data_IF_367429266131
#
_entry.id   IF_367429266131
#
_cell.length_a   1.000
_cell.length_b   1.000
_cell.length_c   1.000
_cell.angle_alpha   90.00
_cell.angle_beta   90.00
_cell.angle_gamma   90.00
#
_symmetry.space_group_name_H-M   'P 1'
#
loop_
_entity.id
_entity.type
_entity.pdbx_description
1 polymer ?
#
# COMPACT_ATOMS: atom_id res chain seq x y z
N UNK A 1 -1.38 11.70 -16.54
CA UNK A 1 -0.68 10.97 -15.30
C UNK A 1 0.28 11.95 -14.27
N UNK A 2 1.50 12.15 -15.72
CA UNK A 2 2.47 12.49 -15.12
C UNK A 2 2.29 14.27 -14.33
N UNK A 3 1.66 14.59 -14.67
CA UNK A 3 0.80 16.29 -14.56
C UNK A 3 0.54 16.25 -12.70
N UNK A 4 -0.24 15.49 -13.16
CA UNK A 4 -1.04 14.94 -11.56
C UNK A 4 -0.08 14.64 -10.68
N UNK A 5 0.96 13.36 -10.50
CA UNK A 5 2.03 13.24 -9.97
C UNK A 5 2.78 14.02 -9.44
N UNK A 6 3.28 14.79 -10.11
CA UNK A 6 4.14 16.26 -9.96
C UNK A 6 3.35 17.36 -8.96
N UNK A 7 1.78 17.61 -9.05
CA UNK A 7 0.99 18.55 -7.98
C UNK A 7 1.09 17.80 -6.71
N UNK A 8 0.59 16.23 -6.89
CA UNK A 8 0.08 15.43 -5.84
C UNK A 8 1.28 14.81 -5.10
N UNK A 9 2.41 14.46 -5.23
CA UNK A 9 3.44 13.51 -5.34
C UNK A 9 2.94 12.02 -4.94
N UNK A 10 3.80 11.09 -4.46
CA UNK A 10 3.26 9.60 -3.48
C UNK A 10 3.20 10.50 -2.30
N UNK A 11 1.52 9.77 -1.88
CA UNK A 11 1.43 10.36 -0.63
C UNK A 11 1.40 8.63 0.03
N UNK A 12 1.56 9.15 1.44
CA UNK A 12 1.77 7.63 2.34
C UNK A 12 0.95 7.95 3.65
N UNK A 13 0.97 6.65 4.23
CA UNK A 13 -0.16 6.85 5.63
C UNK A 13 0.29 8.06 6.27
N UNK A 14 1.47 8.92 6.71
CA UNK A 14 1.77 9.60 7.09
C UNK A 14 1.90 10.97 6.10
N UNK A 15 1.11 12.21 6.40
CA UNK A 15 1.36 13.54 5.51
C UNK A 15 2.82 13.97 5.55
N UNK A 16 3.75 13.34 6.58
CA UNK A 16 5.26 13.98 6.66
C UNK A 16 6.31 12.98 6.11
N UNK A 17 5.58 11.95 5.18
CA UNK A 17 6.58 11.11 4.61
C UNK A 17 5.85 11.05 2.90
N UNK A 18 5.22 12.20 2.47
CA UNK A 18 5.21 12.62 1.38
C UNK A 18 6.42 12.54 0.35
N UNK A 19 6.40 11.90 -0.97
CA UNK A 19 7.37 12.07 -2.13
C UNK A 19 6.50 13.04 -2.56
N UNK A 20 7.64 13.99 -3.12
CA UNK A 20 7.37 15.84 -3.14
C UNK A 20 8.15 15.76 -4.36
N UNK A 21 8.09 15.84 -5.56
CA UNK A 21 9.35 15.63 -6.70
C UNK A 21 8.97 17.51 -7.10
N UNK A 22 10.55 17.67 -7.14
CA UNK A 22 11.15 18.95 -7.43
C UNK A 22 11.02 19.23 -9.29
N UNK A 23 11.20 17.71 -10.10
CA UNK A 23 10.55 17.75 -10.93
C UNK A 23 10.49 16.41 -11.90
N UNK A 24 9.43 16.73 -12.65
CA UNK A 24 9.24 15.42 -13.77
C UNK A 24 9.40 15.59 -14.89
N UNK A 25 10.60 15.33 -14.99
CA UNK A 25 10.73 14.79 -16.87
C UNK A 25 10.82 13.42 -17.48
N UNK A 26 9.66 13.56 -19.19
CA UNK A 26 10.09 12.42 -19.82
C UNK A 26 11.47 11.92 -19.81
N UNK A 27 11.03 10.46 -20.15
CA UNK A 27 12.46 9.58 -19.99
C UNK A 27 11.84 8.42 -21.29
N UNK A 28 12.91 8.39 -21.99
CA UNK A 28 12.60 7.63 -23.39
C UNK A 28 13.07 6.28 -23.13
N UNK A 29 12.48 5.93 -22.04
CA UNK A 29 12.97 4.36 -21.90
C UNK A 29 11.62 3.30 -22.55
N UNK A 30 11.48 1.56 -22.23
CA UNK A 30 10.96 1.22 -22.93
C UNK A 30 9.55 1.14 -21.85
N UNK A 31 10.09 0.42 -20.43
CA UNK A 31 9.08 0.59 -19.16
C UNK A 31 9.22 2.30 -18.18
N UNK A 32 10.34 2.59 -18.61
CA UNK A 32 10.57 3.71 -17.49
C UNK A 32 10.09 4.88 -18.59
N UNK A 33 8.89 5.81 -18.28
CA UNK A 33 8.21 6.64 -18.88
C UNK A 33 8.81 8.38 -18.29
N UNK A 34 9.21 8.19 -17.04
CA UNK A 34 9.89 9.77 -16.45
C UNK A 34 10.90 9.41 -15.64
N UNK A 35 11.82 10.29 -15.50
CA UNK A 35 12.69 10.38 -14.48
C UNK A 35 12.25 11.81 -13.46
N UNK A 36 11.48 11.23 -12.24
CA UNK A 36 11.45 12.43 -10.94
C UNK A 36 12.74 12.89 -10.08
N UNK A 37 12.85 13.83 -9.47
CA UNK A 37 14.12 14.03 -8.76
C UNK A 37 12.72 14.70 -7.45
N UNK A 38 13.61 14.21 -6.38
CA UNK A 38 13.34 14.70 -5.25
C UNK A 38 14.32 14.64 -4.39
N UNK A 39 14.12 15.51 -3.08
CA UNK A 39 15.16 15.39 -2.19
C UNK A 39 14.86 14.58 -0.93
N UNK A 40 16.20 13.61 -0.71
CA UNK A 40 16.00 12.35 0.99
C UNK A 40 16.55 13.78 1.55
N UNK A 41 15.45 13.35 2.87
CA UNK A 41 16.11 14.04 4.00
C UNK A 41 15.53 15.48 4.38
N UNK A 42 16.55 16.15 4.67
CA UNK A 42 15.94 17.78 5.12
C UNK A 42 16.03 18.94 4.21
N UNK A 43 15.30 19.83 4.01
CA UNK A 43 15.65 20.74 2.83
C UNK A 43 16.39 21.34 2.97
N UNK A 44 17.66 21.41 3.71
CA UNK A 44 18.69 22.47 3.19
C UNK A 44 19.87 21.73 3.31
N UNK A 45 19.56 19.70 3.74
CA UNK A 45 20.72 19.14 3.53
C UNK A 45 20.78 17.91 2.95
N UNK A 46 19.66 17.76 2.38
CA UNK A 46 18.86 16.14 1.17
C UNK A 46 19.89 15.91 -0.10
N UNK A 47 20.02 15.13 0.08
CA UNK A 47 20.63 14.45 -1.36
C UNK A 47 19.55 14.74 -2.08
N UNK A 48 19.34 14.98 -3.32
CA UNK A 48 18.89 14.82 -4.72
C UNK A 48 19.12 13.00 -4.77
N UNK A 49 17.89 13.06 -5.34
CA UNK A 49 17.13 11.36 -5.71
C UNK A 49 16.94 11.46 -6.99
N UNK A 50 17.14 10.48 -7.65
CA UNK A 50 16.70 10.58 -8.79
C UNK A 50 15.38 8.85 -9.01
N UNK A 51 14.17 9.17 -9.43
CA UNK A 51 13.28 8.19 -9.32
C UNK A 51 12.79 7.73 -10.81
N UNK A 52 13.66 6.57 -11.16
CA UNK A 52 12.54 6.18 -12.43
C UNK A 52 10.92 6.17 -11.97
N UNK A 53 10.12 5.85 -13.47
CA UNK A 53 8.47 6.28 -12.99
C UNK A 53 8.38 5.34 -14.26
N UNK A 54 7.56 4.39 -13.44
CA UNK A 54 7.18 3.57 -14.42
C UNK A 54 5.69 3.45 -14.52
N UNK A 55 4.20 3.74 -15.11
CA UNK A 55 3.21 4.29 -15.39
C UNK A 55 2.42 2.83 -15.87
N UNK A 56 1.60 1.83 -15.41
CA UNK A 56 0.84 0.76 -15.78
C UNK A 56 0.22 1.03 -16.48
N UNK A 57 -0.78 -0.27 -17.51
CA UNK A 57 -1.78 0.12 -18.15
C UNK A 57 -3.33 1.03 -17.54
N UNK A 58 -3.68 1.68 -18.30
CA UNK A 58 -5.19 1.93 -17.76
C UNK A 58 -5.75 1.04 -17.47
N UNK A 59 -6.14 0.37 -18.80
CA UNK A 59 -6.64 -1.58 -18.39
C UNK A 59 -5.95 -2.35 -18.28
N UNK A 60 -6.06 -3.11 -16.69
CA UNK A 60 -5.09 -4.06 -16.78
C UNK A 60 -4.13 -4.19 -15.27
N UNK A 61 -3.24 -4.92 -15.24
CA UNK A 61 -3.10 -5.10 -14.03
C UNK A 61 -1.29 -5.42 -14.78
N UNK A 62 -0.58 -4.72 -13.22
CA UNK A 62 0.93 -4.89 -13.79
C UNK A 62 1.56 -6.27 -12.88
N UNK A 63 2.13 -6.92 -13.58
CA UNK A 63 2.73 -7.98 -13.22
C UNK A 63 3.54 -7.89 -12.39
N UNK A 64 4.52 -9.18 -11.92
CA UNK A 64 6.15 -8.94 -11.16
C UNK A 64 6.92 -9.20 -12.56
N UNK A 65 6.40 -10.00 -13.62
CA UNK A 65 7.44 -9.12 -14.49
C UNK A 65 7.93 -8.01 -15.11
N UNK A 66 6.47 -7.51 -15.32
CA UNK A 66 6.85 -5.99 -15.25
C UNK A 66 8.02 -5.40 -14.55
N UNK A 67 7.49 -5.15 -13.44
CA UNK A 67 7.97 -4.80 -12.23
C UNK A 67 9.60 -5.29 -12.21
N UNK A 68 10.02 -6.28 -12.30
CA UNK A 68 11.50 -6.54 -12.82
C UNK A 68 11.99 -6.08 -14.01
N UNK A 69 11.35 -6.16 -14.75
CA UNK A 69 11.72 -5.43 -16.18
C UNK A 69 12.03 -4.00 -15.99
N UNK A 70 11.35 -3.06 -15.26
CA UNK A 70 11.15 -2.24 -15.18
C UNK A 70 12.56 -1.62 -13.75
N UNK A 71 12.54 -2.32 -13.33
CA UNK A 71 13.36 -2.24 -11.90
C UNK A 71 15.30 -2.40 -12.90
N UNK A 72 15.22 -3.47 -13.63
CA UNK A 72 16.77 -3.64 -14.57
C UNK A 72 16.68 -2.20 -15.45
N UNK A 73 15.53 -1.55 -15.88
CA UNK A 73 15.88 -0.71 -16.77
C UNK A 73 16.12 0.51 -15.43
N UNK A 74 15.71 0.36 -14.79
CA UNK A 74 16.32 1.55 -13.69
C UNK A 74 17.50 1.45 -12.93
N UNK A 75 17.81 0.64 -12.70
CA UNK A 75 19.51 0.42 -12.48
C UNK A 75 20.28 -0.15 -13.63
N UNK A 76 20.01 0.04 -14.50
CA UNK A 76 21.06 -0.13 -15.91
C UNK A 76 21.07 2.00 -15.98
N UNK A 77 20.13 2.47 -16.05
CA UNK A 77 19.98 4.04 -16.36
C UNK A 77 20.55 4.75 -15.06
N UNK A 78 20.81 4.37 -14.16
CA UNK A 78 21.68 4.69 -12.49
C UNK A 78 20.49 5.43 -11.74
N UNK A 79 19.23 4.74 -11.71
CA UNK A 79 18.28 5.35 -10.98
C UNK A 79 18.40 4.99 -9.54
N UNK A 80 17.95 5.96 -8.41
CA UNK A 80 18.11 5.56 -6.97
C UNK A 80 16.62 4.49 -6.45
N UNK A 81 15.47 5.01 -7.32
CA UNK A 81 14.65 4.38 -6.85
C UNK A 81 13.48 3.76 -7.96
N UNK A 82 12.38 2.83 -7.87
CA UNK A 82 11.67 3.03 -9.20
C UNK A 82 10.28 2.80 -8.53
N UNK A 83 9.74 4.23 -8.88
CA UNK A 83 7.90 4.11 -8.62
C UNK A 83 7.19 3.92 -9.61
N UNK A 84 6.05 2.82 -9.07
CA UNK A 84 5.56 2.22 -10.24
C UNK A 84 4.19 2.64 -9.50
N UNK A 85 3.52 3.42 -10.73
CA UNK A 85 2.13 3.69 -10.68
C UNK A 85 1.11 2.85 -11.24
N UNK A 86 0.20 2.01 -10.73
CA UNK A 86 -0.97 1.52 -11.68
C UNK A 86 -2.33 1.51 -10.79
N UNK A 87 -3.49 1.14 -11.67
CA UNK A 87 -4.52 0.79 -10.79
C UNK A 87 -4.57 -0.59 -10.33
N UNK A 88 -3.54 -1.60 -11.01
CA UNK A 88 -3.98 -2.83 -10.41
C UNK A 88 -2.70 -3.07 -10.59
N UNK A 89 -2.22 -3.99 -9.41
CA UNK A 89 -0.52 -5.04 -9.81
C UNK A 89 -1.59 -6.25 -9.08
N UNK A 90 -0.73 -7.38 -9.75
CA UNK A 90 -1.54 -9.27 -9.34
C UNK A 90 -0.57 -9.56 -8.03
N UNK A 91 -1.07 -10.54 -7.61
CA UNK A 91 -0.65 -10.92 -6.29
C UNK A 91 0.75 -11.51 -5.50
N UNK A 92 1.01 -11.65 -7.03
CA UNK A 92 2.68 -12.05 -6.97
C UNK A 92 3.63 -10.81 -6.90
N UNK A 93 2.87 -9.47 -7.42
CA UNK A 93 3.90 -8.30 -7.45
C UNK A 93 4.10 -7.47 -5.51
N UNK A 94 3.49 -8.38 -5.32
CA UNK A 94 3.08 -8.04 -3.62
C UNK A 94 4.84 -8.14 -3.02
N UNK A 95 5.36 -9.11 -3.08
CA UNK A 95 6.55 -9.62 -2.66
C UNK A 95 7.38 -8.94 -2.90
N UNK A 96 7.25 -7.98 -4.15
CA UNK A 96 8.74 -7.73 -4.74
C UNK A 96 9.06 -5.86 -4.80
N UNK A 97 9.88 -5.78 -3.55
CA UNK A 97 10.11 -4.24 -2.62
C UNK A 97 11.33 -4.24 -3.36
N UNK A 98 12.53 -4.96 -3.81
CA UNK A 98 13.70 -4.49 -4.05
C UNK A 98 13.89 -5.34 -5.35
N UNK A 99 15.12 -4.59 -6.62
CA UNK A 99 15.86 -5.48 -7.03
C UNK A 99 17.31 -5.46 -7.02
N UNK A 100 18.13 -5.85 -6.79
CA UNK A 100 19.48 -5.42 -6.31
C UNK A 100 19.50 -4.27 -5.26
N UNK A 101 20.05 -3.15 -6.14
CA UNK A 101 20.17 -1.88 -5.64
C UNK A 101 18.71 -1.14 -5.49
N UNK A 102 17.77 -1.27 -6.27
CA UNK A 102 17.01 -0.29 -6.75
C UNK A 102 15.54 -0.53 -5.51
N UNK A 103 15.04 0.09 -4.83
CA UNK A 103 13.76 0.05 -4.13
C UNK A 103 12.74 0.16 -4.93
N UNK A 104 11.47 -0.58 -4.81
CA UNK A 104 10.69 -0.55 -5.88
C UNK A 104 9.48 0.09 -4.63
N UNK A 105 8.88 0.82 -4.96
CA UNK A 105 7.50 1.07 -4.75
C UNK A 105 6.47 1.32 -5.14
N UNK A 106 5.67 0.93 -4.64
CA UNK A 106 3.96 0.79 -5.84
C UNK A 106 3.40 1.83 -5.32
N UNK A 107 2.91 2.64 -5.95
CA UNK A 107 1.64 4.06 -5.92
C UNK A 107 0.83 3.28 -6.57
N UNK A 108 -0.30 3.07 -6.21
CA UNK A 108 -2.08 2.49 -6.66
C UNK A 108 -2.41 4.23 -6.98
N UNK A 109 -2.58 4.01 -8.36
CA UNK A 109 -3.56 5.25 -8.44
C UNK A 109 -4.91 5.01 -8.47
N UNK A 110 -5.84 6.40 -7.64
CA UNK A 110 -7.11 6.68 -7.66
C UNK A 110 -7.83 6.33 -8.77
N UNK A 111 -8.97 5.84 -8.88
CA UNK A 111 -10.16 5.75 -10.23
C UNK A 111 -10.59 7.58 -10.48
N UNK A 112 -10.18 8.66 -9.29
CA UNK A 112 -10.63 9.61 -9.87
C UNK A 112 -9.93 10.06 -11.07
N UNK A 113 -8.87 9.45 -10.93
CA UNK A 113 -7.88 9.82 -12.29
C UNK A 113 -8.39 10.15 -13.85
N UNK A 114 -9.46 9.04 -13.54
CA UNK A 114 -10.73 8.94 -14.93
C UNK A 114 -11.40 10.01 -14.79
N UNK A 115 -11.54 10.62 -13.69
CA UNK A 115 -12.48 12.01 -13.73
C UNK A 115 -11.87 12.94 -14.22
N UNK A 116 -13.02 13.67 -15.06
CA UNK A 116 -12.73 15.90 -15.98
C UNK A 116 -12.21 16.16 -14.92
N UNK A 117 -10.97 16.91 -15.77
CA UNK A 117 -10.07 17.76 -14.79
C UNK A 117 -10.74 18.79 -13.90
N UNK A 118 -12.18 19.21 -13.70
CA UNK A 118 -12.53 19.91 -12.57
C UNK A 118 -12.60 19.35 -11.42
N UNK A 119 -12.73 17.98 -11.63
CA UNK A 119 -12.89 17.30 -10.36
C UNK A 119 -11.49 17.08 -9.71
N UNK A 120 -10.29 16.46 -10.74
CA UNK A 120 -9.39 16.41 -10.16
C UNK A 120 -8.31 17.51 -9.33
N UNK A 121 -8.86 18.61 -9.68
CA UNK A 121 -8.05 19.49 -9.21
C UNK A 121 -8.48 20.14 -7.66
N UNK A 122 -9.36 19.32 -7.12
CA UNK A 122 -10.19 19.82 -5.58
C UNK A 122 -8.75 19.95 -4.25
N UNK A 123 -7.83 19.07 -5.07
CA UNK A 123 -6.28 19.07 -3.81
C UNK A 123 -6.21 18.41 -2.72
N UNK A 124 -7.90 17.81 -2.83
CA UNK A 124 -8.18 17.18 -1.75
C UNK A 124 -7.65 15.11 -1.58
N UNK A 125 -7.84 14.50 -3.24
CA UNK A 125 -7.96 13.63 -3.13
C UNK A 125 -6.58 12.81 -2.96
N UNK A 126 -6.13 11.61 -2.47
CA UNK A 126 -4.81 10.95 -2.71
C UNK A 126 -4.97 10.07 -4.15
N UNK A 127 -4.03 11.12 -4.78
CA UNK A 127 -4.17 10.34 -6.54
C UNK A 127 -3.46 9.32 -6.66
N UNK A 128 -1.98 9.53 -5.65
CA UNK A 128 -1.11 8.47 -6.16
C UNK A 128 -0.93 8.13 -4.57
N UNK A 129 -0.96 6.89 -4.12
CA UNK A 129 -0.42 6.38 -2.86
C UNK A 129 0.39 5.58 -2.67
N UNK A 130 1.12 5.39 -2.56
CA UNK A 130 2.30 4.61 -1.98
C UNK A 130 2.49 3.93 -0.99
N UNK A 131 1.66 2.48 -1.46
CA UNK A 131 1.18 1.51 -0.47
C UNK A 131 2.79 0.43 0.29
N UNK A 132 2.87 0.07 1.67
CA UNK A 132 3.84 -0.66 1.85
C UNK A 132 3.13 -2.20 2.06
N UNK A 133 3.39 -2.97 2.44
CA UNK A 133 3.23 -4.63 2.30
C UNK A 133 2.56 -4.86 4.04
N UNK A 134 1.38 -5.22 4.37
CA UNK A 134 1.23 -5.57 5.69
C UNK A 134 2.10 -6.26 6.61
N UNK A 135 2.48 -5.84 7.62
CA UNK A 135 3.35 -6.50 8.74
C UNK A 135 2.70 -7.42 9.65
N UNK A 136 2.89 -8.87 8.84
CA UNK A 136 1.89 -9.67 9.96
C UNK A 136 2.93 -10.87 10.72
N UNK A 137 2.26 -11.20 11.45
CA UNK A 137 3.56 -12.71 12.23
C UNK A 137 2.19 -13.49 11.48
N UNK A 138 2.55 -14.84 11.30
CA UNK A 138 1.72 -15.94 11.61
C UNK A 138 2.28 -16.67 12.73
N UNK A 139 1.26 -17.01 13.85
CA UNK A 139 1.53 -17.59 14.92
C UNK A 139 1.30 -19.18 14.91
N UNK A 140 1.58 -20.42 15.73
CA UNK A 140 0.88 -21.43 15.17
C UNK A 140 0.83 -21.54 17.07
N UNK A 141 -0.85 -22.28 17.14
CA UNK A 141 -1.25 -22.18 18.53
C UNK A 141 -1.70 -23.76 18.44
N UNK A 142 -2.38 -23.87 19.81
CA UNK A 142 -2.60 -25.25 20.29
C UNK A 142 -3.72 -25.82 19.24
N UNK A 143 -3.17 -27.16 18.79
CA UNK A 143 -4.30 -27.73 18.09
C UNK A 143 -3.95 -27.83 17.02
N UNK A 144 -2.76 -27.43 16.33
CA UNK A 144 -2.13 -26.96 14.93
C UNK A 144 -2.67 -26.12 14.04
N UNK A 145 -3.89 -25.06 14.55
CA UNK A 145 -4.35 -24.14 13.99
C UNK A 145 -3.32 -22.79 14.38
N UNK A 146 -3.42 -21.95 12.92
CA UNK A 146 -2.77 -20.67 13.73
C UNK A 146 -3.55 -19.42 13.60
N UNK A 147 -2.64 -18.67 13.76
CA UNK A 147 -3.26 -17.36 14.39
C UNK A 147 -2.57 -16.18 13.16
N UNK A 148 -3.23 -14.74 12.77
CA UNK A 148 -2.04 -13.69 12.38
C UNK A 148 -2.56 -12.75 13.13
N UNK A 149 -1.23 -12.21 13.69
CA UNK A 149 -1.49 -10.80 14.41
C UNK A 149 -0.51 -9.48 12.93
N UNK A 150 -1.41 -8.76 13.44
CA UNK A 150 -0.99 -7.50 12.29
C UNK A 150 0.08 -6.68 13.34
N UNK A 151 1.37 -6.34 12.89
CA UNK A 151 2.25 -5.68 13.28
C UNK A 151 1.99 -3.76 12.78
N UNK A 152 1.35 -3.63 11.85
CA UNK A 152 1.08 -2.51 11.49
C UNK A 152 1.43 -2.70 9.29
N UNK A 153 1.57 -1.46 8.77
CA UNK A 153 2.09 -1.74 7.35
C UNK A 153 3.41 -0.91 7.29
N UNK A 154 4.14 -1.30 6.31
CA UNK A 154 5.36 -0.62 5.72
C UNK A 154 5.16 0.52 5.21
N UNK A 155 6.16 1.45 5.35
CA UNK A 155 5.84 2.79 5.23
C UNK A 155 7.17 3.43 4.42
N UNK A 156 7.52 3.27 3.17
CA UNK A 156 8.58 4.13 2.69
C UNK A 156 8.98 5.40 3.07
N UNK A 157 10.38 5.73 4.06
CA UNK A 157 10.13 6.87 4.73
C UNK A 157 11.45 7.64 3.81
N UNK A 158 10.99 8.81 2.57
CA UNK A 158 11.51 9.61 1.67
C UNK A 158 13.04 10.38 2.73
N UNK A 159 12.99 10.56 4.34
CA UNK A 159 13.69 11.38 4.65
C UNK A 159 15.16 10.70 5.11
N UNK A 160 15.08 9.30 4.68
CA UNK A 160 15.93 8.35 5.23
C UNK A 160 16.53 7.47 3.89
N UNK A 161 15.14 7.39 3.36
CA UNK A 161 15.44 6.20 2.12
C UNK A 161 15.56 4.51 2.75
N UNK A 162 14.75 4.60 3.77
CA UNK A 162 14.17 3.13 4.52
C UNK A 162 12.90 2.55 4.62
N UNK A 163 12.36 1.78 4.39
CA UNK A 163 11.34 1.07 4.53
C UNK A 163 11.10 0.69 5.81
N UNK A 164 10.32 1.29 6.85
CA UNK A 164 9.91 0.80 8.32
C UNK A 164 8.35 0.30 8.16
N UNK A 165 8.49 -0.94 9.67
CA UNK A 165 6.73 -0.68 9.29
C UNK A 165 6.21 0.46 10.66
N UNK A 166 5.42 1.09 10.28
CA UNK A 166 4.75 2.10 11.53
C UNK A 166 3.47 1.19 11.81
N UNK A 167 3.31 1.30 12.75
CA UNK A 167 2.80 0.55 14.09
C UNK A 167 1.18 0.49 13.50
N UNK A 168 0.19 -0.42 14.40
CA UNK A 168 -1.17 -0.83 13.74
C UNK A 168 -2.02 0.44 14.03
N UNK A 169 -1.82 1.20 14.87
CA UNK A 169 -2.41 3.06 14.50
C UNK A 169 -2.72 3.48 13.79
N UNK A 170 -2.07 3.13 12.56
CA UNK A 170 -2.18 3.72 11.10
C UNK A 170 -3.34 3.14 10.28
N UNK A 171 -3.86 1.73 11.05
CA UNK A 171 -4.84 0.60 10.39
C UNK A 171 -6.21 1.04 10.86
N UNK A 172 -7.41 1.08 9.99
CA UNK A 172 -8.60 1.34 10.50
C UNK A 172 -9.09 0.00 10.53
N UNK A 173 -9.33 -1.15 9.67
CA UNK A 173 -9.46 -2.41 9.79
C UNK A 173 -8.60 -3.56 8.64
N UNK A 174 -8.77 -4.70 9.24
CA UNK A 174 -8.17 -5.48 8.54
C UNK A 174 -8.65 -7.18 8.36
N UNK A 175 -8.81 -7.09 7.30
CA UNK A 175 -9.36 -8.86 6.81
C UNK A 175 -8.77 -10.21 6.15
N UNK A 176 -8.98 -11.29 6.62
CA UNK A 176 -8.31 -12.49 6.14
C UNK A 176 -9.36 -12.90 5.51
N UNK A 177 -8.69 -13.78 4.27
CA UNK A 177 -8.56 -14.57 3.55
C UNK A 177 -8.17 -16.06 3.76
N UNK A 178 -9.26 -16.82 4.94
CA UNK A 178 -8.17 -18.12 5.46
C UNK A 178 -7.62 -19.10 4.77
N UNK A 179 -8.47 -19.13 3.29
CA UNK A 179 -8.42 -20.09 1.92
C UNK A 179 -8.36 -19.15 1.00
N UNK A 180 -6.52 -18.48 0.62
CA UNK A 180 -6.43 -17.72 -0.29
C UNK A 180 -6.27 -18.11 -1.85
N UNK A 181 -7.25 -18.41 -3.17
CA UNK A 181 -7.10 -19.42 -4.65
C UNK A 181 -6.49 -18.20 -5.09
N UNK A 182 -5.43 -17.30 -5.02
CA UNK A 182 -5.02 -16.37 -6.09
C UNK A 182 -5.65 -15.81 -6.77
N UNK A 183 -7.39 -15.55 -7.36
CA UNK A 183 -8.38 -15.27 -8.15
C UNK A 183 -8.83 -13.77 -7.40
N UNK A 184 -9.57 -14.47 -6.32
CA UNK A 184 -10.34 -13.82 -5.24
C UNK A 184 -10.43 -14.30 -4.08
N UNK A 185 -10.30 -12.40 -3.39
CA UNK A 185 -10.29 -12.17 -1.65
C UNK A 185 -11.35 -12.36 -1.35
N UNK A 186 -12.20 -13.39 -0.70
CA UNK A 186 -13.27 -13.97 0.44
C UNK A 186 -12.86 -13.16 1.51
N UNK A 187 -13.55 -12.25 1.99
CA UNK A 187 -13.56 -11.98 3.84
C UNK A 187 -13.94 -13.02 4.56
N UNK A 188 -13.14 -13.74 5.64
CA UNK A 188 -13.55 -14.61 6.02
C UNK A 188 -13.13 -14.29 7.61
N UNK A 189 -12.53 -13.41 8.18
CA UNK A 189 -12.38 -12.91 9.33
C UNK A 189 -12.56 -11.11 9.01
N UNK A 190 -12.90 -10.28 10.36
CA UNK A 190 -13.18 -9.15 10.12
C UNK A 190 -12.91 -8.40 11.33
N UNK A 191 -11.63 -7.97 11.11
CA UNK A 191 -10.75 -7.10 12.44
C UNK A 191 -11.06 -5.38 12.35
N UNK A 192 -11.06 -4.97 13.51
CA UNK A 192 -11.39 -2.95 13.57
C UNK A 192 -10.46 -2.89 14.69
N UNK A 193 -9.21 -1.84 14.13
CA UNK A 193 -8.11 -1.05 15.26
C UNK A 193 -8.47 0.09 15.02
N UNK A 194 -9.36 1.08 14.39
CA UNK A 194 -9.24 2.44 14.28
C UNK A 194 -9.36 3.37 15.84
N UNK A 195 -8.60 4.09 15.96
CA UNK A 195 -8.80 4.86 17.16
C UNK A 195 -10.48 5.54 17.49
N UNK A 196 -10.85 5.82 16.51
CA UNK A 196 -12.40 6.34 16.54
C UNK A 196 -12.84 5.46 17.17
N UNK A 197 -13.79 5.09 17.86
CA UNK A 197 -14.41 4.19 18.63
C UNK A 197 -15.75 3.89 17.12
N UNK A 198 -15.38 2.68 16.58
CA UNK A 198 -16.16 2.23 15.28
C UNK A 198 -17.43 1.97 16.15
N UNK A 199 -17.58 0.81 17.20
CA UNK A 199 -18.73 0.43 18.21
C UNK A 199 -19.45 1.48 17.92
N UNK A 200 -19.26 2.72 18.53
CA UNK A 200 -20.23 3.95 19.00
C UNK A 200 -20.87 4.54 17.35
N UNK A 201 -20.08 4.28 16.52
CA UNK A 201 -20.63 4.97 15.13
C UNK A 201 -21.39 3.50 14.42
N UNK A 202 -21.53 2.77 14.70
CA UNK A 202 -21.31 1.54 14.07
C UNK A 202 -23.33 1.66 14.61
N UNK A 203 -23.06 1.54 16.31
CA UNK A 203 -24.60 1.56 17.00
C UNK A 203 -25.40 2.46 16.73
N UNK A 204 -24.88 3.42 17.03
CA UNK A 204 -25.62 4.72 15.72
C UNK A 204 -26.15 4.88 14.72
N UNK A 205 -25.29 4.38 13.42
CA UNK A 205 -25.71 4.31 12.14
C UNK A 205 -27.24 3.19 12.30
N UNK A 206 -26.76 2.21 12.63
CA UNK A 206 -27.54 0.96 12.24
C UNK A 206 -28.57 1.01 13.39
N UNK A 207 -28.54 1.78 14.43
CA UNK A 207 -29.45 1.62 15.52
C UNK A 207 -29.87 0.18 16.02
N UNK A 208 -28.66 -0.87 16.49
CA UNK A 208 -29.03 -1.73 16.56
C UNK A 208 -28.03 -2.13 17.85
N UNK A 209 -28.51 -3.37 18.62
CA UNK A 209 -27.94 -3.43 19.92
C UNK A 209 -27.03 -4.67 19.37
N UNK A 210 -25.63 -4.16 19.66
CA UNK A 210 -24.53 -4.92 19.71
C UNK A 210 -24.26 -5.42 20.76
N UNK A 211 -23.71 -6.86 20.76
CA UNK A 211 -23.13 -7.29 21.75
C UNK A 211 -21.68 -6.76 21.74
N UNK A 212 -21.36 -6.56 23.31
CA UNK A 212 -20.12 -5.76 23.36
C UNK A 212 -19.16 -6.81 23.78
N UNK A 213 -19.10 -8.21 24.07
CA UNK A 213 -18.44 -8.42 24.24
C UNK A 213 -17.73 -9.52 22.64
N UNK A 214 -18.86 -9.73 22.09
CA UNK A 214 -18.62 -10.13 20.72
C UNK A 214 -17.30 -8.85 19.71
N UNK A 215 -18.26 -8.04 20.19
CA UNK A 215 -17.60 -6.60 19.31
C UNK A 215 -15.85 -6.58 19.75
N UNK A 216 -15.70 -7.09 21.18
CA UNK A 216 -14.20 -7.10 21.82
C UNK A 216 -13.53 -7.65 21.31
N UNK A 217 -14.05 -9.37 20.61
CA UNK A 217 -13.22 -9.83 19.95
C UNK A 217 -13.01 -9.61 18.54
N UNK A 218 -13.25 -8.31 18.04
CA UNK A 218 -13.62 -7.79 16.34
C UNK A 218 -12.69 -6.81 16.42
N UNK A 219 -12.48 -5.84 17.84
CA UNK A 219 -11.51 -5.26 18.27
C UNK A 219 -9.79 -5.99 18.76
N UNK A 220 -9.07 -6.36 17.17
CA UNK A 220 -7.76 -6.73 17.66
C UNK A 220 -7.30 -7.00 16.66
N UNK A 221 -5.91 -6.76 16.76
CA UNK A 221 -4.62 -6.51 15.93
C UNK A 221 -4.25 -8.11 16.30
N UNK A 222 -4.77 -9.28 16.46
CA UNK A 222 -4.98 -10.93 16.37
C UNK A 222 -6.15 -11.34 16.28
N UNK A 223 -6.12 -12.46 15.26
CA UNK A 223 -6.98 -12.60 14.66
C UNK A 223 -7.09 -14.19 15.55
N UNK A 224 -8.92 -14.89 15.30
CA UNK A 224 -9.19 -15.62 16.03
C UNK A 224 -8.39 -16.82 15.49
N UNK A 225 -8.24 -18.04 16.34
CA UNK A 225 -7.52 -19.37 15.89
C UNK A 225 -8.20 -19.97 14.42
N UNK A 226 -7.48 -20.43 13.41
CA UNK A 226 -8.25 -20.45 12.33
C UNK A 226 -7.57 -21.98 11.63
N UNK A 227 -8.29 -23.05 10.94
CA UNK A 227 -7.17 -24.33 10.20
C UNK A 227 -6.35 -23.46 9.24
N UNK A 228 -5.17 -24.67 9.18
CA UNK A 228 -4.64 -24.06 8.13
C UNK A 228 -5.15 -24.39 6.98
N UNK A 229 -4.73 -23.60 5.93
CA UNK A 229 -5.36 -23.33 4.28
C UNK A 229 -4.80 -24.87 4.19
N UNK A 230 -6.05 -25.21 3.24
CA UNK A 230 -5.85 -26.78 2.33
C UNK A 230 -4.62 -26.14 0.93
N UNK A 231 -5.01 -24.78 0.87
CA UNK A 231 -4.37 -24.10 -0.51
C UNK A 231 -3.03 -23.67 -0.01
N UNK A 232 -2.51 -23.83 1.17
CA UNK A 232 -1.13 -23.93 2.09
C UNK A 232 -0.83 -21.89 1.35
N UNK A 233 -2.30 -20.80 1.86
CA UNK A 233 -2.03 -19.63 1.34
C UNK A 233 -3.15 -18.94 2.00
N UNK A 234 -2.98 -17.58 2.54
CA UNK A 234 -3.49 -16.81 3.35
C UNK A 234 -3.46 -15.71 2.44
N UNK A 235 -4.67 -14.58 2.34
CA UNK A 235 -4.27 -13.37 2.23
C UNK A 235 -4.67 -12.41 3.47
N UNK A 236 -3.86 -11.18 3.42
CA UNK A 236 -4.36 -10.46 4.05
C UNK A 236 -4.48 -8.79 3.55
N UNK A 237 -5.72 -8.40 4.03
CA UNK A 237 -5.66 -7.02 3.57
C UNK A 237 -5.96 -6.27 4.69
N UNK A 238 -5.41 -4.43 4.13
CA UNK A 238 -5.66 -3.84 5.43
C UNK A 238 -6.10 -2.43 4.53
N UNK A 239 -6.82 -1.88 5.91
CA UNK A 239 -7.48 -0.42 5.23
C UNK A 239 -7.04 0.17 6.35
N UNK A 240 -6.13 1.32 5.65
CA UNK A 240 -6.23 2.66 6.74
C UNK A 240 -6.33 3.53 6.97
N UNK A 241 -6.84 4.77 7.78
CA UNK A 241 -7.84 5.78 8.19
C UNK A 241 -8.17 6.61 6.46
N UNK A 242 -7.75 6.24 5.58
CA UNK A 242 -7.58 7.72 4.57
C UNK A 242 -8.39 6.66 3.63
N UNK A 243 -9.13 5.14 4.04
CA UNK A 243 -9.51 4.26 2.83
C UNK A 243 -9.02 3.39 1.75
N UNK A 244 -7.75 3.87 1.97
CA UNK A 244 -6.45 2.79 0.98
C UNK A 244 -6.56 1.21 1.22
N UNK A 245 -6.36 0.42 0.53
CA UNK A 245 -6.50 -1.06 0.77
C UNK A 245 -5.26 -1.19 0.83
N UNK A 246 -4.64 -2.28 1.35
CA UNK A 246 -3.21 -3.06 0.78
C UNK A 246 -3.33 -4.65 1.26
N UNK A 247 -3.00 -5.10 0.14
CA UNK A 247 -3.08 -6.91 0.29
C UNK A 247 -1.60 -7.45 0.31
#
# INVERSE_FOLDING_TARGET
ILENLKMAGGQQAHKEDKITFTSITPWPGCYICAEGRYTEGNTETGLEKRAAVFIGPEFGTVSRPDLVSAAREAGDADFDVLITCAFNYDAHSSEFKKLGRIPVLKARMNADLHMADDLKNTGKGNLFVIFGEPDIDIMEVEGGQIQVKINGVDVFHPNTGEVRSDGAEGIACWFIDTEYNEESFFVRHAYFLGANDPYKSLKTTLKAEINEDAWATLHSDTSRPFDRPTSGRIAVKVINHLGDEVM
#
